data_IF_262901587929
#
_entry.id   IF_262901587929
#
_cell.length_a   1.000
_cell.length_b   1.000
_cell.length_c   1.000
_cell.angle_alpha   90.00
_cell.angle_beta   90.00
_cell.angle_gamma   90.00
#
_symmetry.space_group_name_H-M   'P 1'
#
loop_
_entity.id
_entity.type
_entity.pdbx_description
1 polymer ?
#
# COMPACT_ATOMS: atom_id res chain seq x y z
N UNK A 1 8.87 20.24 -30.44
CA UNK A 1 8.20 20.89 -29.35
C UNK A 1 8.60 19.97 -28.13
N UNK A 2 8.10 18.56 -28.41
CA UNK A 2 8.43 17.17 -27.24
C UNK A 2 9.54 17.25 -26.84
N UNK A 3 9.95 16.60 -27.94
CA UNK A 3 11.94 16.36 -27.66
C UNK A 3 12.78 17.83 -26.69
N UNK A 4 12.45 18.60 -27.26
CA UNK A 4 12.88 20.14 -26.75
C UNK A 4 12.44 20.23 -25.43
N UNK A 5 10.93 20.54 -25.11
CA UNK A 5 10.54 20.10 -23.62
C UNK A 5 11.21 19.14 -22.82
N UNK A 6 11.76 18.17 -23.30
CA UNK A 6 12.28 16.99 -22.24
C UNK A 6 13.75 17.96 -22.30
N UNK A 7 14.42 17.95 -23.55
CA UNK A 7 15.75 18.22 -23.29
C UNK A 7 15.90 19.56 -22.35
N UNK A 8 14.94 20.38 -22.25
CA UNK A 8 14.60 21.64 -21.30
C UNK A 8 14.52 21.13 -20.23
N UNK A 9 13.47 20.62 -19.91
CA UNK A 9 13.51 19.95 -18.52
C UNK A 9 14.35 19.21 -17.54
N UNK A 10 15.12 18.66 -18.86
CA UNK A 10 16.32 17.86 -18.41
C UNK A 10 17.24 18.57 -17.75
N UNK A 11 17.86 19.91 -18.76
CA UNK A 11 18.79 20.60 -18.32
C UNK A 11 18.29 21.13 -17.33
N UNK A 12 16.94 22.13 -17.12
CA UNK A 12 16.80 22.64 -15.48
C UNK A 12 16.88 21.32 -14.50
N UNK A 13 16.28 20.63 -14.59
CA UNK A 13 16.59 19.12 -13.59
C UNK A 13 18.14 19.67 -12.68
N UNK A 14 19.18 18.97 -14.12
CA UNK A 14 20.56 19.16 -13.35
C UNK A 14 20.78 20.58 -13.37
N UNK A 15 20.67 21.79 -13.54
CA UNK A 15 21.00 22.74 -13.84
C UNK A 15 20.23 23.20 -11.85
N UNK A 16 18.79 22.93 -11.63
CA UNK A 16 18.34 22.78 -10.25
C UNK A 16 18.86 22.16 -8.97
N UNK A 17 19.65 21.21 -9.59
CA UNK A 17 19.85 20.13 -8.64
C UNK A 17 18.46 19.20 -8.20
N UNK A 18 17.40 19.32 -8.63
CA UNK A 18 16.46 18.69 -8.44
C UNK A 18 16.55 17.84 -9.60
N UNK A 19 16.89 16.37 -9.32
CA UNK A 19 17.41 15.42 -10.59
C UNK A 19 15.48 15.41 -10.79
N UNK A 20 15.58 14.75 -12.52
CA UNK A 20 14.20 13.96 -12.55
C UNK A 20 14.27 12.89 -12.25
N UNK A 21 13.32 12.27 -11.56
CA UNK A 21 13.54 11.57 -10.74
C UNK A 21 13.18 10.39 -11.48
N UNK A 22 13.34 9.82 -12.76
CA UNK A 22 13.42 9.08 -13.62
C UNK A 22 14.71 8.68 -13.92
N UNK A 23 15.17 10.00 -14.21
CA UNK A 23 16.86 10.34 -14.26
C UNK A 23 18.00 9.82 -13.46
N UNK A 24 17.44 10.24 -12.12
CA UNK A 24 18.19 9.92 -10.80
C UNK A 24 18.73 8.58 -10.55
N UNK A 25 17.23 7.65 -10.89
CA UNK A 25 16.76 6.58 -10.42
C UNK A 25 18.14 5.46 -11.62
N UNK A 26 17.94 5.92 -13.08
CA UNK A 26 18.62 5.23 -13.50
C UNK A 26 20.57 5.86 -13.74
N UNK A 27 20.67 6.76 -13.55
CA UNK A 27 22.31 7.22 -12.39
C UNK A 27 22.24 6.32 -11.60
N UNK A 28 21.81 6.36 -10.45
CA UNK A 28 21.84 5.49 -9.50
C UNK A 28 22.02 3.97 -9.76
N UNK A 29 21.38 3.24 -10.60
CA UNK A 29 21.26 2.10 -11.29
C UNK A 29 21.98 1.44 -11.90
N UNK A 30 22.97 2.67 -12.85
CA UNK A 30 23.82 2.48 -13.45
C UNK A 30 25.08 2.64 -13.04
N UNK A 31 25.22 3.46 -11.76
CA UNK A 31 26.20 3.80 -10.67
C UNK A 31 26.40 2.43 -9.75
N UNK A 32 25.35 1.56 -9.60
CA UNK A 32 25.49 0.38 -8.96
C UNK A 32 26.20 -0.84 -9.03
N UNK A 33 26.65 -0.93 -10.38
CA UNK A 33 27.51 -1.69 -11.42
C UNK A 33 26.71 -3.34 -11.29
N UNK A 34 25.29 -3.16 -10.59
CA UNK A 34 24.36 -4.65 -10.82
C UNK A 34 23.28 -3.63 -10.61
N UNK A 35 22.08 -4.09 -11.34
CA UNK A 35 20.76 -3.25 -11.10
C UNK A 35 20.24 -4.28 -9.49
N UNK A 36 19.71 -2.59 -9.09
CA UNK A 36 19.32 -2.58 -7.59
C UNK A 36 17.88 -3.97 -7.31
N UNK A 37 18.88 -4.71 -5.96
CA UNK A 37 18.24 -5.74 -6.08
C UNK A 37 15.84 -5.55 -6.13
N UNK A 38 16.29 -3.99 -5.58
CA UNK A 38 14.64 -3.34 -5.34
C UNK A 38 14.11 -2.88 -6.25
N UNK A 39 15.48 -2.86 -7.75
CA UNK A 39 14.68 -2.67 -9.35
C UNK A 39 13.05 -3.28 -9.82
N UNK A 40 12.14 -2.59 -10.08
CA UNK A 40 10.57 -3.23 -10.26
C UNK A 40 10.59 -4.20 -11.11
N UNK A 41 11.50 -4.46 -12.21
CA UNK A 41 11.78 -5.96 -12.81
C UNK A 41 11.48 -7.03 -11.66
N UNK A 42 12.41 -7.21 -10.93
CA UNK A 42 12.21 -7.83 -9.61
C UNK A 42 11.04 -8.23 -8.65
N UNK A 43 10.54 -7.14 -8.18
CA UNK A 43 9.22 -7.16 -7.41
C UNK A 43 8.10 -7.58 -8.86
N UNK A 44 8.07 -7.29 -9.75
CA UNK A 44 7.41 -7.98 -10.96
C UNK A 44 7.43 -9.38 -11.26
N UNK A 45 8.76 -10.18 -11.06
CA UNK A 45 8.93 -11.60 -11.19
C UNK A 45 8.52 -12.35 -10.09
N UNK A 46 8.42 -11.74 -8.42
CA UNK A 46 8.08 -12.00 -7.49
C UNK A 46 6.79 -12.07 -7.25
N UNK A 47 5.98 -11.22 -7.87
CA UNK A 47 4.93 -10.78 -7.97
C UNK A 47 4.15 -12.25 -8.82
N UNK A 48 4.89 -12.23 -10.25
CA UNK A 48 4.32 -13.13 -11.23
C UNK A 48 4.05 -14.81 -10.36
N UNK A 49 5.55 -14.61 -9.62
CA UNK A 49 5.33 -16.04 -9.18
C UNK A 49 4.36 -16.45 -8.16
N UNK A 50 3.36 -15.46 -7.60
CA UNK A 50 2.61 -15.58 -6.50
C UNK A 50 1.42 -15.31 -7.86
N UNK A 51 0.92 -14.58 -8.45
CA UNK A 51 0.10 -15.01 -9.61
C UNK A 51 0.05 -16.75 -10.27
N UNK A 52 1.34 -16.99 -10.40
CA UNK A 52 1.04 -18.56 -10.73
C UNK A 52 0.58 -19.54 -9.64
N UNK A 53 1.19 -18.84 -8.25
CA UNK A 53 0.56 -20.14 -7.83
C UNK A 53 -0.84 -19.72 -6.95
N UNK A 54 -1.78 -18.68 -6.95
CA UNK A 54 -2.95 -18.12 -7.06
C UNK A 54 -3.55 -17.84 -8.05
N UNK A 55 -3.70 -18.39 -9.32
CA UNK A 55 -4.51 -18.11 -10.42
C UNK A 55 -5.71 -17.48 -10.75
N UNK A 56 -6.53 -18.25 -9.18
CA UNK A 56 -7.88 -17.79 -10.10
C UNK A 56 -8.47 -17.22 -9.05
N UNK A 57 -8.26 -16.89 -7.53
CA UNK A 57 -8.91 -15.93 -6.81
C UNK A 57 -8.05 -14.68 -6.32
N UNK A 58 -6.46 -14.95 -6.72
CA UNK A 58 -5.16 -14.40 -6.19
C UNK A 58 -5.10 -14.71 -4.80
N UNK A 59 -4.47 -13.49 -3.84
CA UNK A 59 -4.13 -13.69 -2.70
C UNK A 59 -5.12 -12.98 -1.19
N UNK A 60 -5.90 -12.54 -2.49
CA UNK A 60 -7.09 -11.80 -2.28
C UNK A 60 -6.92 -10.26 -1.68
N UNK A 61 -7.92 -9.15 -1.47
CA UNK A 61 -7.88 -7.97 -2.07
C UNK A 61 -7.33 -7.15 -0.95
N UNK A 62 -6.06 -6.47 -1.17
CA UNK A 62 -5.70 -5.86 0.17
C UNK A 62 -4.34 -6.66 0.80
N UNK A 63 -4.01 -8.20 -0.05
CA UNK A 63 -3.22 -8.99 0.72
C UNK A 63 -2.27 -9.09 0.00
N UNK A 64 -1.52 -8.37 -0.79
CA UNK A 64 -0.55 -8.95 -1.72
C UNK A 64 0.86 -8.47 -0.57
N UNK A 65 0.95 -7.87 0.11
CA UNK A 65 2.01 -7.19 1.13
C UNK A 65 2.24 -8.19 2.06
N UNK A 66 0.97 -9.27 2.49
CA UNK A 66 1.39 -10.08 3.70
C UNK A 66 1.51 -11.30 2.99
N UNK A 67 1.11 -11.41 2.05
CA UNK A 67 1.32 -13.13 1.00
C UNK A 67 3.07 -12.93 0.26
N UNK A 68 3.12 -11.48 -0.06
CA UNK A 68 5.17 -11.49 -0.77
C UNK A 68 5.82 -11.61 -0.03
N UNK A 69 5.67 -10.56 1.64
CA UNK A 69 6.20 -10.51 2.92
C UNK A 69 6.63 -12.19 3.78
N UNK A 70 5.97 -13.38 3.21
CA UNK A 70 5.93 -14.45 4.12
C UNK A 70 6.25 -15.70 3.43
N UNK A 71 6.17 -15.30 1.82
CA UNK A 71 6.38 -16.20 0.85
C UNK A 71 8.15 -16.22 0.55
N UNK A 72 8.32 -17.26 0.66
CA UNK A 72 10.13 -17.53 0.32
C UNK A 72 10.05 -17.00 -1.26
N UNK A 73 11.37 -16.40 -1.75
CA UNK A 73 11.65 -16.18 -3.26
C UNK A 73 12.49 -16.68 -3.45
N UNK A 74 13.34 -17.52 -4.60
CA UNK A 74 15.00 -17.19 -4.86
C UNK A 74 15.08 -15.60 -5.21
N UNK A 75 16.38 -15.22 -5.10
CA UNK A 75 16.74 -13.90 -4.80
C UNK A 75 15.43 -13.05 -5.10
N UNK A 76 15.04 -12.98 -3.64
CA UNK A 76 14.58 -11.87 -3.24
C UNK A 76 14.67 -10.40 -3.25
N UNK A 77 13.77 -9.14 -3.43
CA UNK A 77 13.89 -7.96 -3.60
C UNK A 77 14.27 -7.92 -2.06
N UNK A 78 15.63 -7.12 -1.30
CA UNK A 78 15.52 -6.77 0.04
C UNK A 78 14.82 -5.68 0.33
N UNK A 79 14.22 -4.71 -0.37
CA UNK A 79 13.55 -3.52 0.39
C UNK A 79 11.73 -4.26 0.63
N UNK A 80 10.84 -3.67 1.62
CA UNK A 80 9.53 -3.93 1.49
C UNK A 80 8.62 -3.34 0.39
N UNK A 81 7.91 -3.71 0.07
CA UNK A 81 6.75 -3.05 -1.05
C UNK A 81 5.11 -3.80 -0.23
N UNK A 82 4.47 -2.39 -0.31
CA UNK A 82 2.93 -3.02 -0.11
C UNK A 82 2.32 -2.96 -1.43
N UNK A 83 2.58 -2.68 -2.63
CA UNK A 83 2.32 -3.02 -4.18
C UNK A 83 3.39 -3.67 -4.70
N UNK A 84 3.06 -3.72 -5.88
CA UNK A 84 3.69 -4.52 -6.96
C UNK A 84 4.08 -2.85 -8.07
N UNK A 85 3.92 -1.86 -7.61
CA UNK A 85 3.95 -1.03 -8.64
C UNK A 85 3.30 -0.98 -10.38
N UNK A 86 2.87 -1.64 -10.08
CA UNK A 86 1.82 -2.05 -12.04
C UNK A 86 0.87 -2.78 -11.40
N UNK A 87 -0.12 -1.27 -11.94
CA UNK A 87 -1.84 -1.51 -11.31
C UNK A 87 -2.33 -3.36 -12.10
N UNK A 88 -1.68 -3.15 -13.23
CA UNK A 88 -2.21 -4.89 -13.89
C UNK A 88 -1.90 -6.10 -13.34
N UNK A 89 -0.69 -6.42 -12.72
CA UNK A 89 -0.21 -7.37 -11.81
C UNK A 89 -0.42 -6.86 -10.41
N UNK A 90 -0.92 -6.04 -9.73
CA UNK A 90 -1.65 -6.08 -8.41
C UNK A 90 -3.28 -5.92 -8.32
N UNK A 91 -3.82 -6.14 -9.70
CA UNK A 91 -4.80 -6.18 -9.69
C UNK A 91 -5.02 -8.32 -9.86
N UNK A 92 -3.97 -8.60 -10.65
CA UNK A 92 -3.91 -10.06 -10.78
C UNK A 92 -3.69 -11.18 -9.79
N UNK A 93 -2.19 -10.11 -9.30
CA UNK A 93 -2.02 -10.66 -7.71
C UNK A 93 -3.14 -10.90 -6.38
N UNK A 94 -4.30 -10.11 -6.65
CA UNK A 94 -5.01 -10.39 -5.45
C UNK A 94 -6.23 -10.63 -5.76
N UNK A 95 -6.72 -10.43 -7.40
CA UNK A 95 -8.24 -10.72 -7.42
C UNK A 95 -7.96 -11.89 -8.03
N UNK A 96 -6.92 -12.27 -8.78
CA UNK A 96 -6.76 -13.43 -9.53
C UNK A 96 -7.11 -12.99 -11.38
N UNK A 97 -6.74 -13.94 -12.02
CA UNK A 97 -6.98 -13.39 -13.61
C UNK A 97 -7.97 -13.36 -13.96
N UNK A 98 -9.15 -14.01 -13.54
CA UNK A 98 -10.65 -13.70 -14.45
C UNK A 98 -10.99 -12.97 -13.90
N UNK A 99 -11.21 -12.33 -12.82
CA UNK A 99 -12.06 -10.77 -11.75
C UNK A 99 -10.84 -9.82 -12.34
N UNK A 100 -9.64 -9.57 -12.82
CA UNK A 100 -8.70 -8.95 -13.37
C UNK A 100 -9.17 -8.29 -14.19
N UNK A 101 -9.02 -9.94 -15.32
CA UNK A 101 -9.48 -9.73 -16.90
C UNK A 101 -10.34 -8.67 -17.12
N UNK A 102 -11.70 -9.11 -16.38
CA UNK A 102 -12.92 -8.38 -16.28
C UNK A 102 -12.57 -6.99 -15.96
N UNK A 103 -11.91 -6.34 -15.05
CA UNK A 103 -11.85 -5.54 -14.51
C UNK A 103 -10.64 -4.07 -15.62
N UNK A 104 -9.63 -5.10 -16.23
CA UNK A 104 -8.87 -4.93 -16.96
C UNK A 104 -9.92 -4.30 -18.06
N UNK A 105 -10.16 -4.99 -19.02
CA UNK A 105 -11.54 -4.83 -19.93
C UNK A 105 -12.05 -3.51 -19.88
N UNK A 106 -12.96 -3.84 -18.99
CA UNK A 106 -13.95 -2.81 -18.27
C UNK A 106 -12.91 -0.99 -18.57
N UNK A 107 -11.97 -1.12 -17.93
CA UNK A 107 -10.79 0.22 -17.93
C UNK A 107 -10.58 0.33 -19.07
N UNK A 108 -10.42 -0.74 -19.99
CA UNK A 108 -9.68 0.10 -21.16
C UNK A 108 -10.80 0.11 -22.76
N UNK A 109 -12.18 -0.70 -21.99
CA UNK A 109 -13.21 -0.16 -22.36
C UNK A 109 -13.31 1.53 -22.71
N UNK A 110 -13.49 1.84 -21.44
CA UNK A 110 -13.88 3.17 -20.75
C UNK A 110 -12.79 4.20 -20.94
N UNK A 111 -11.74 3.88 -21.67
CA UNK A 111 -10.65 4.80 -22.03
C UNK A 111 -10.87 4.59 -23.59
N UNK A 112 -10.82 3.47 -24.41
CA UNK A 112 -11.53 3.29 -25.76
C UNK A 112 -12.47 4.23 -25.74
N UNK A 113 -13.46 4.64 -24.47
CA UNK A 113 -15.04 5.71 -25.10
C UNK A 113 -14.18 6.67 -25.01
N UNK A 114 -13.70 7.38 -23.93
CA UNK A 114 -12.63 8.70 -23.60
C UNK A 114 -11.96 9.05 -24.66
N UNK A 115 -11.51 7.97 -25.29
CA UNK A 115 -10.49 8.89 -26.75
C UNK A 115 -11.04 8.91 -27.85
N UNK A 116 -12.45 7.56 -27.85
CA UNK A 116 -13.33 8.42 -29.00
C UNK A 116 -14.22 9.82 -28.63
N UNK A 117 -14.93 10.14 -27.76
CA UNK A 117 -15.26 11.07 -27.54
C UNK A 117 -14.32 12.35 -27.33
N UNK A 118 -13.51 11.90 -27.25
CA UNK A 118 -12.20 13.30 -27.42
C UNK A 118 -11.79 13.68 -28.83
N UNK A 119 -11.62 12.56 -30.11
CA UNK A 119 -11.66 12.73 -31.34
C UNK A 119 -13.22 12.71 -32.16
N UNK A 120 -14.07 13.32 -31.18
CA UNK A 120 -15.02 13.58 -32.06
C UNK A 120 -15.59 15.13 -31.57
N UNK A 121 -15.65 15.32 -30.29
CA UNK A 121 -15.34 16.59 -29.68
C UNK A 121 -14.89 17.59 -30.46
N UNK A 122 -15.78 18.87 -30.29
CA UNK A 122 -15.17 20.02 -31.15
C UNK A 122 -14.91 21.59 -30.37
N UNK A 123 -14.70 22.51 -30.51
CA UNK A 123 -14.62 23.92 -29.77
C UNK A 123 -13.59 23.56 -28.42
N UNK A 124 -14.10 24.29 -27.29
CA UNK A 124 -13.76 24.21 -25.62
C UNK A 124 -13.85 22.58 -25.32
N UNK A 125 -15.14 21.95 -25.70
CA UNK A 125 -15.28 20.49 -25.56
C UNK A 125 -13.87 19.64 -25.67
N UNK A 126 -13.74 19.74 -26.74
CA UNK A 126 -12.36 19.34 -27.09
C UNK A 126 -11.13 19.37 -26.56
N UNK A 127 -10.70 20.00 -25.69
CA UNK A 127 -9.86 20.95 -25.54
C UNK A 127 -10.02 20.25 -24.13
N UNK A 128 -10.98 20.59 -23.34
CA UNK A 128 -10.97 19.67 -22.02
C UNK A 128 -11.04 18.23 -21.96
N UNK A 129 -11.91 17.81 -23.08
CA UNK A 129 -11.71 15.89 -23.31
C UNK A 129 -10.53 15.48 -23.48
N UNK A 130 -9.71 16.22 -24.39
CA UNK A 130 -8.32 15.77 -24.58
C UNK A 130 -7.02 16.24 -23.25
N UNK A 131 -7.36 17.36 -22.98
CA UNK A 131 -6.57 17.59 -21.70
C UNK A 131 -6.50 16.74 -20.67
N UNK A 132 -7.77 16.16 -20.04
CA UNK A 132 -8.75 15.14 -19.22
C UNK A 132 -7.93 13.88 -19.40
N UNK A 133 -8.28 13.03 -20.97
CA UNK A 133 -7.53 12.11 -21.52
C UNK A 133 -6.12 11.99 -21.18
N UNK A 134 -5.05 13.04 -21.54
CA UNK A 134 -3.95 13.18 -21.00
C UNK A 134 -3.80 12.70 -19.77
N UNK A 135 -4.09 13.45 -18.88
CA UNK A 135 -3.80 13.65 -17.40
C UNK A 135 -4.34 12.01 -16.95
N UNK A 136 -5.67 11.24 -17.63
CA UNK A 136 -5.72 9.78 -17.37
C UNK A 136 -4.60 8.92 -17.87
N UNK A 137 -4.05 9.56 -18.74
CA UNK A 137 -3.32 8.43 -19.54
C UNK A 137 -1.60 8.30 -18.55
N UNK A 138 -1.36 9.88 -18.27
CA UNK A 138 0.16 9.63 -17.32
C UNK A 138 -0.12 9.33 -16.38
N UNK A 139 -1.31 9.56 -15.70
CA UNK A 139 -1.26 9.19 -14.41
C UNK A 139 -1.51 7.68 -14.27
N UNK A 140 -2.00 6.82 -15.25
CA UNK A 140 -2.59 5.64 -15.68
C UNK A 140 -0.94 4.50 -15.89
N UNK A 141 0.11 5.57 -16.95
CA UNK A 141 1.05 5.17 -17.47
C UNK A 141 2.38 5.19 -15.75
N UNK A 142 1.95 6.33 -15.34
CA UNK A 142 2.89 6.43 -13.72
C UNK A 142 2.49 5.26 -12.96
N UNK A 143 1.06 4.75 -12.66
CA UNK A 143 0.56 3.51 -11.93
C UNK A 143 1.14 2.31 -12.48
N UNK A 144 1.83 2.11 -14.13
CA UNK A 144 2.48 1.01 -14.26
C UNK A 144 3.89 0.97 -13.67
N UNK A 145 4.60 2.06 -13.30
CA UNK A 145 5.94 2.05 -13.10
C UNK A 145 6.41 2.46 -12.20
N UNK A 146 5.32 3.37 -11.86
CA UNK A 146 5.88 3.98 -10.44
C UNK A 146 5.13 3.59 -9.44
N UNK A 147 4.20 4.80 -8.75
CA UNK A 147 3.65 4.56 -7.38
C UNK A 147 2.28 4.08 -8.33
N UNK A 148 1.64 3.29 -7.20
CA UNK A 148 0.37 3.36 -7.29
C UNK A 148 -0.84 3.95 -8.07
N UNK A 149 -2.15 3.72 -8.43
CA UNK A 149 -3.30 5.10 -8.29
C UNK A 149 -4.14 5.11 -7.39
N UNK A 150 -3.65 4.31 -5.97
CA UNK A 150 -5.06 4.20 -5.15
C UNK A 150 -4.03 4.94 -4.21
N UNK A 151 -3.55 6.18 -4.38
CA UNK A 151 -3.65 7.08 -3.64
C UNK A 151 -3.96 8.38 -3.67
N UNK A 152 -4.79 8.61 -2.88
CA UNK A 152 -5.31 9.75 -3.14
C UNK A 152 -5.46 11.21 -4.16
N UNK A 153 -4.45 11.47 -3.85
CA UNK A 153 -3.97 12.34 -4.21
C UNK A 153 -3.71 12.31 -6.05
N UNK A 154 -3.63 10.87 -6.46
CA UNK A 154 -3.39 10.53 -7.81
C UNK A 154 -4.63 9.84 -8.04
N UNK A 155 -5.67 9.02 -7.34
CA UNK A 155 -6.75 8.18 -8.02
C UNK A 155 -7.95 9.60 -8.19
N UNK A 156 -8.15 10.39 -7.17
CA UNK A 156 -9.11 11.49 -6.98
C UNK A 156 -9.45 12.34 -8.22
N UNK A 157 -7.96 12.84 -8.99
CA UNK A 157 -7.92 13.55 -9.70
C UNK A 157 -7.89 12.83 -11.30
N UNK A 158 -7.55 11.36 -11.08
CA UNK A 158 -7.62 11.02 -12.51
C UNK A 158 -9.03 10.48 -12.41
N UNK A 159 -10.02 10.07 -11.44
CA UNK A 159 -11.26 9.59 -11.40
C UNK A 159 -11.88 11.01 -11.85
N UNK A 160 -11.92 12.00 -11.28
CA UNK A 160 -12.42 12.94 -12.09
C UNK A 160 -12.32 13.35 -13.43
N UNK A 161 -11.20 13.51 -13.83
CA UNK A 161 -10.73 13.45 -15.46
C UNK A 161 -11.33 12.73 -16.55
N UNK A 162 -11.55 11.59 -15.77
CA UNK A 162 -12.25 10.26 -16.38
C UNK A 162 -13.12 10.24 -17.09
N UNK A 163 -13.65 10.79 -15.64
CA UNK A 163 -15.93 11.24 -15.91
C UNK A 163 -15.97 12.52 -16.39
N UNK A 164 -14.80 13.13 -16.62
CA UNK A 164 -15.28 14.40 -17.45
C UNK A 164 -14.90 14.18 -19.18
N UNK A 165 -13.90 13.44 -19.44
CA UNK A 165 -13.44 13.27 -20.51
C UNK A 165 -15.00 12.17 -21.27
N UNK A 166 -15.12 10.90 -20.42
CA UNK A 166 -16.53 10.27 -20.42
C UNK A 166 -18.06 11.03 -21.31
N UNK A 167 -18.26 11.90 -20.49
CA UNK A 167 -19.11 13.36 -20.46
C UNK A 167 -18.94 14.01 -21.23
N UNK A 168 -17.82 13.61 -22.40
CA UNK A 168 -18.17 14.71 -23.29
C UNK A 168 -19.06 14.57 -24.24
N UNK A 169 -19.58 15.54 -24.64
CA UNK A 169 -20.91 15.73 -26.11
C UNK A 169 -20.02 15.38 -26.73
N UNK A 170 -20.50 14.20 -27.60
CA UNK A 170 -19.43 13.76 -29.55
C UNK A 170 -20.09 14.74 -30.55
N UNK A 171 -21.06 15.98 -30.53
CA UNK A 171 -21.83 16.59 -31.67
C UNK A 171 -21.51 18.12 -30.59
N UNK A 172 -20.93 19.10 -31.08
CA UNK A 172 -21.91 20.38 -30.71
C UNK A 172 -23.52 20.83 -30.90
N UNK A 173 -24.47 20.80 -29.96
CA UNK A 173 -25.56 20.98 -30.08
C UNK A 173 -25.36 22.05 -31.12
N UNK A 174 -26.39 21.35 -32.54
CA UNK A 174 -26.42 22.42 -33.60
C UNK A 174 -28.10 23.75 -32.80
N UNK A 175 -27.72 24.72 -33.34
CA UNK A 175 -28.14 25.92 -32.46
C UNK A 175 -29.22 26.36 -32.68
N UNK A 176 -29.66 24.88 -32.85
CA UNK A 176 -30.97 24.76 -32.69
C UNK A 176 -32.10 23.45 -31.50
N UNK A 177 -31.27 23.16 -31.12
CA UNK A 177 -31.77 22.76 -29.67
C UNK A 177 -31.96 23.82 -28.38
N UNK A 178 -33.19 24.11 -27.85
CA UNK A 178 -33.46 24.37 -27.26
C UNK A 178 -32.72 24.56 -25.83
N UNK A 179 -32.31 25.39 -24.88
CA UNK A 179 -31.18 24.84 -24.19
C UNK A 179 -31.72 23.92 -23.46
N UNK A 180 -31.51 22.48 -23.33
CA UNK A 180 -31.79 21.65 -22.74
C UNK A 180 -31.27 21.98 -20.90
N UNK A 181 -32.42 22.19 -20.49
CA UNK A 181 -32.28 22.30 -19.37
C UNK A 181 -32.11 21.05 -18.51
N UNK A 182 -30.62 21.38 -17.81
CA UNK A 182 -30.16 20.05 -17.80
C UNK A 182 -30.94 19.89 -16.28
N UNK A 183 -31.63 19.82 -16.24
CA UNK A 183 -32.40 19.31 -14.74
C UNK A 183 -31.36 18.49 -13.99
N UNK A 184 -30.72 19.42 -12.88
CA UNK A 184 -29.44 18.52 -12.42
C UNK A 184 -30.73 17.54 -11.57
N UNK A 185 -29.92 16.24 -12.08
CA UNK A 185 -31.38 15.15 -11.28
C UNK A 185 -31.49 14.87 -10.24
N UNK A 186 -32.41 14.73 -9.54
CA UNK A 186 -32.50 14.86 -8.12
C UNK A 186 -31.59 13.57 -7.43
N UNK A 187 -31.33 12.73 -7.84
CA UNK A 187 -30.68 11.16 -7.73
C UNK A 187 -28.83 11.66 -8.00
N UNK A 188 -28.95 12.77 -8.88
CA UNK A 188 -27.36 13.01 -9.28
C UNK A 188 -27.03 13.80 -7.80
N UNK A 189 -27.60 14.63 -7.85
CA UNK A 189 -27.55 15.71 -6.30
C UNK A 189 -27.53 15.10 -5.37
N UNK A 190 -28.58 14.33 -4.92
CA UNK A 190 -28.40 13.08 -3.89
C UNK A 190 -27.30 12.52 -4.06
N UNK A 191 -26.99 11.91 -4.87
CA UNK A 191 -25.30 11.30 -4.67
C UNK A 191 -24.08 12.22 -4.61
N UNK A 192 -23.89 13.39 -5.09
CA UNK A 192 -23.00 14.39 -4.63
C UNK A 192 -23.13 14.41 -3.49
N UNK A 193 -24.60 15.08 -3.12
CA UNK A 193 -24.34 15.46 -1.50
C UNK A 193 -23.60 14.27 -0.69
N UNK A 194 -24.14 12.91 -0.62
CA UNK A 194 -23.89 11.97 0.04
C UNK A 194 -21.80 11.41 -0.05
N UNK A 195 -21.89 11.92 -1.52
CA UNK A 195 -19.89 11.95 -1.80
C UNK A 195 -19.66 12.90 -0.86
N UNK A 196 -19.80 14.09 -0.28
CA UNK A 196 -19.45 14.76 0.04
C UNK A 196 -19.46 14.65 1.44
N UNK A 197 -20.63 14.63 1.61
CA UNK A 197 -20.99 13.86 3.46
C UNK A 197 -20.10 12.66 3.84
N UNK A 198 -19.71 11.96 3.35
CA UNK A 198 -19.36 10.97 3.40
C UNK A 198 -17.48 11.34 3.27
N UNK A 199 -17.10 11.98 2.30
CA UNK A 199 -15.66 12.60 1.94
C UNK A 199 -15.24 13.56 3.35
N UNK A 200 -16.39 13.74 4.20
CA UNK A 200 -16.29 14.82 5.62
C UNK A 200 -16.06 14.00 6.80
N UNK A 201 -17.28 12.68 6.42
CA UNK A 201 -16.88 11.68 7.31
C UNK A 201 -15.67 11.00 7.57
N UNK A 202 -15.57 10.47 6.24
CA UNK A 202 -13.41 10.12 5.97
C UNK A 202 -12.43 10.80 6.41
N UNK A 203 -12.82 12.05 6.75
CA UNK A 203 -12.05 13.51 7.12
C UNK A 203 -11.85 13.32 8.34
N UNK A 204 -12.61 13.41 8.90
CA UNK A 204 -13.34 13.48 10.65
C UNK A 204 -12.48 12.01 11.24
N UNK A 205 -12.87 10.94 10.50
CA UNK A 205 -12.06 9.73 11.08
C UNK A 205 -10.79 9.76 10.64
N UNK A 206 -10.61 10.26 9.96
CA UNK A 206 -8.76 10.10 9.65
C UNK A 206 -8.35 10.88 10.61
N UNK A 207 -8.64 12.06 11.28
CA UNK A 207 -7.88 13.19 12.28
C UNK A 207 -7.63 12.23 13.42
N UNK A 208 -8.74 11.41 13.67
CA UNK A 208 -8.36 10.56 15.17
C UNK A 208 -7.07 9.85 14.86
N UNK A 209 -6.30 9.36 13.69
CA UNK A 209 -5.06 9.12 13.64
C UNK A 209 -3.96 9.71 13.62
N UNK A 210 -4.55 10.60 12.64
CA UNK A 210 -3.90 12.05 12.49
C UNK A 210 -2.61 12.24 14.14
N UNK A 211 -3.87 12.53 14.73
CA UNK A 211 -3.46 12.69 16.41
C UNK A 211 -1.64 11.85 16.93
N UNK A 212 -2.16 10.66 16.83
CA UNK A 212 -1.04 9.58 16.92
C UNK A 212 0.21 9.83 16.30
N UNK A 213 0.24 10.64 14.89
CA UNK A 213 1.54 10.91 14.33
C UNK A 213 2.35 11.98 14.02
N UNK A 214 0.99 13.12 14.60
CA UNK A 214 1.63 14.86 14.63
C UNK A 214 0.25 15.37 15.67
N UNK A 215 0.85 14.81 17.33
CA UNK A 215 -0.27 15.24 18.23
C UNK A 215 0.01 16.77 17.82
N UNK A 216 -1.03 17.65 18.70
CA UNK A 216 -1.26 18.86 19.41
C UNK A 216 -0.30 19.19 20.80
N UNK A 217 -0.06 20.20 20.90
CA UNK A 217 0.50 20.49 22.34
C UNK A 217 -0.61 19.92 23.49
N UNK A 218 -1.94 19.72 23.24
CA UNK A 218 -2.91 19.29 24.54
C UNK A 218 -3.24 17.93 24.01
N UNK A 219 -2.68 16.99 22.97
CA UNK A 219 -2.95 15.42 22.92
C UNK A 219 -2.04 14.91 24.00
N UNK A 220 -2.93 14.08 24.61
CA UNK A 220 -2.88 13.26 25.77
C UNK A 220 -1.89 12.08 25.56
N UNK A 221 -1.82 11.36 26.36
CA UNK A 221 -0.45 10.35 26.47
C UNK A 221 -0.97 9.42 25.27
N UNK A 222 0.33 8.80 24.73
CA UNK A 222 0.58 7.69 23.26
C UNK A 222 -0.48 6.42 23.27
N UNK A 223 -0.61 6.35 24.58
CA UNK A 223 -1.63 5.36 24.66
C UNK A 223 -2.71 5.54 24.89
N UNK A 224 -2.88 6.85 25.43
CA UNK A 224 -4.41 7.06 24.85
C UNK A 224 -4.88 7.86 23.69
N UNK A 225 -4.02 8.11 22.68
CA UNK A 225 -4.09 8.39 21.30
C UNK A 225 -4.34 7.12 20.37
N UNK A 226 -3.25 6.04 20.68
CA UNK A 226 -3.40 4.80 20.24
C UNK A 226 -5.10 4.12 20.67
N UNK A 227 -5.30 3.99 21.72
CA UNK A 227 -6.58 3.58 21.99
C UNK A 227 -7.79 4.44 21.89
N UNK A 228 -7.86 5.91 21.21
CA UNK A 228 -8.80 6.11 20.44
C UNK A 228 -8.71 6.22 18.84
N UNK A 229 -7.58 6.10 18.06
CA UNK A 229 -7.06 5.79 16.97
C UNK A 229 -8.01 4.16 16.74
N UNK A 230 -8.00 3.20 17.60
CA UNK A 230 -8.28 1.93 17.81
C UNK A 230 -10.47 1.54 17.26
N UNK A 231 -10.97 2.78 17.96
CA UNK A 231 -12.04 2.99 17.26
C UNK A 231 -12.66 3.55 16.14
N UNK A 232 -11.29 4.19 15.25
CA UNK A 232 -11.81 4.82 13.87
C UNK A 232 -12.42 3.32 12.78
N UNK A 233 -13.19 3.39 12.34
CA UNK A 233 -14.08 2.48 11.24
C UNK A 233 -13.03 2.56 10.56
N UNK A 234 -12.80 3.71 9.72
CA UNK A 234 -12.08 3.52 8.35
C UNK A 234 -10.49 2.90 8.36
N UNK A 235 -9.71 4.05 9.81
CA UNK A 235 -8.49 4.15 9.52
C UNK A 235 -7.98 3.50 11.38
N UNK A 236 -8.54 2.51 11.69
CA UNK A 236 -8.04 2.00 12.71
C UNK A 236 -6.67 1.07 12.80
N UNK A 237 -6.24 0.60 11.60
CA UNK A 237 -5.09 0.01 11.06
C UNK A 237 -3.76 0.64 11.42
N UNK A 238 -3.92 2.24 11.27
CA UNK A 238 -2.75 3.06 11.29
C UNK A 238 -2.62 2.82 13.10
N UNK A 239 -3.92 3.43 13.88
CA UNK A 239 -3.67 3.20 15.32
C UNK A 239 -3.16 1.49 15.84
N UNK A 240 -3.32 0.63 15.18
CA UNK A 240 -3.18 -0.79 14.78
C UNK A 240 -1.59 -0.84 15.09
N UNK A 241 -1.13 -0.51 13.89
CA UNK A 241 0.32 -0.36 13.95
C UNK A 241 1.24 0.08 15.20
N UNK A 242 0.38 1.40 15.04
CA UNK A 242 1.12 2.17 16.21
C UNK A 242 1.18 1.39 18.15
N UNK A 243 0.25 0.49 17.99
CA UNK A 243 -0.21 -0.41 19.38
C UNK A 243 0.56 -1.54 18.83
N UNK A 244 0.76 -2.75 17.81
CA UNK A 244 1.96 -2.94 17.70
C UNK A 244 3.23 -2.93 18.04
N UNK A 245 3.50 -1.43 17.60
CA UNK A 245 5.33 -0.98 17.60
C UNK A 245 5.74 -0.50 18.04
N UNK A 246 4.81 -0.04 19.72
CA UNK A 246 5.17 0.87 20.63
C UNK A 246 4.84 -0.01 22.35
N UNK A 247 4.61 0.55 23.21
CA UNK A 247 4.68 0.29 24.34
C UNK A 247 3.51 0.30 24.75
N UNK A 248 2.22 -0.52 24.86
CA UNK A 248 0.73 -0.49 25.20
C UNK A 248 0.33 -1.85 25.98
N UNK A 249 -0.69 -1.62 26.50
CA UNK A 249 -1.44 -2.56 27.31
C UNK A 249 -1.22 -3.94 26.31
N UNK A 250 -1.19 -5.02 26.39
CA UNK A 250 -0.80 -6.22 25.74
C UNK A 250 -2.21 -6.52 24.97
N UNK A 251 -3.17 -6.47 25.50
CA UNK A 251 -4.63 -6.57 24.79
C UNK A 251 -4.85 -5.48 23.08
N UNK A 252 -4.37 -4.52 23.72
CA UNK A 252 -3.82 -3.52 22.29
C UNK A 252 -3.12 -3.82 21.23
N UNK A 253 -1.80 -4.29 21.84
CA UNK A 253 -0.86 -4.93 21.39
C UNK A 253 -0.98 -6.15 19.99
N UNK A 254 -1.84 -6.86 21.01
CA UNK A 254 -2.31 -8.35 20.29
C UNK A 254 -3.57 -8.04 19.22
N UNK A 255 -4.39 -6.73 19.93
CA UNK A 255 -5.41 -6.62 18.60
C UNK A 255 -4.69 -5.80 17.44
N UNK A 256 -3.55 -5.13 17.64
CA UNK A 256 -2.71 -4.40 16.60
C UNK A 256 -2.17 -5.25 15.52
N UNK A 257 -1.11 -6.45 16.35
CA UNK A 257 -1.00 -7.39 15.59
C UNK A 257 -1.61 -8.44 14.77
N UNK A 258 -2.87 -8.54 15.18
CA UNK A 258 -3.89 -9.42 14.05
C UNK A 258 -4.53 -8.66 12.88
N UNK A 259 -5.06 -6.92 13.28
CA UNK A 259 -5.03 -5.85 12.16
C UNK A 259 -4.43 -5.47 11.05
N UNK A 260 -3.49 -4.68 11.58
CA UNK A 260 -2.38 -4.05 10.96
C UNK A 260 -1.33 -4.93 10.24
N UNK A 261 -0.73 -6.04 10.23
CA UNK A 261 -0.05 -7.10 9.93
C UNK A 261 -0.63 -7.22 8.20
N UNK A 262 -1.74 -7.24 7.98
CA UNK A 262 -2.95 -7.03 6.69
C UNK A 262 -2.76 -5.84 6.15
N UNK A 263 -2.52 -4.67 6.49
CA UNK A 263 -2.08 -3.36 5.89
C UNK A 263 -0.89 -3.17 5.55
N UNK A 264 -0.25 -3.19 6.14
CA UNK A 264 1.49 -3.45 5.81
C UNK A 264 2.23 -4.42 7.05
N UNK A 265 3.09 -5.46 6.56
CA UNK A 265 4.09 -5.94 7.00
C UNK A 265 5.33 -5.74 6.99
N UNK A 266 5.91 -4.62 7.37
CA UNK A 266 7.13 -4.47 7.69
C UNK A 266 7.94 -5.17 8.68
N UNK A 267 9.19 -4.29 9.01
CA UNK A 267 10.38 -5.43 9.54
C UNK A 267 9.99 -5.13 11.00
N UNK A 268 9.22 -3.76 11.53
CA UNK A 268 8.96 -3.52 13.16
C UNK A 268 7.75 -4.01 13.03
N UNK A 269 6.46 -4.97 12.35
CA UNK A 269 5.89 -5.64 12.38
C UNK A 269 5.97 -6.51 12.16
N UNK A 270 7.09 -7.30 11.43
CA UNK A 270 7.45 -9.06 11.67
C UNK A 270 8.42 -9.27 12.66
N UNK A 271 8.92 -7.95 13.39
CA UNK A 271 9.91 -8.72 14.52
C UNK A 271 8.50 -8.41 15.96
N UNK A 272 7.62 -7.45 16.41
CA UNK A 272 7.16 -7.67 17.22
C UNK A 272 5.94 -9.02 17.04
N UNK A 273 5.23 -9.28 16.16
CA UNK A 273 4.77 -10.36 15.70
C UNK A 273 5.34 -11.53 15.77
N UNK A 274 7.15 -12.04 15.39
CA UNK A 274 7.56 -13.06 15.92
C UNK A 274 7.86 -13.25 17.36
N UNK A 275 8.26 -12.06 17.92
CA UNK A 275 7.76 -12.43 19.64
C UNK A 275 6.94 -12.58 19.95
N UNK A 276 5.93 -12.20 19.66
CA UNK A 276 4.42 -12.52 20.01
C UNK A 276 3.94 -13.91 19.93
N UNK A 277 4.20 -14.17 18.82
CA UNK A 277 4.39 -15.93 18.30
C UNK A 277 5.11 -16.68 19.15
N UNK A 278 6.44 -16.54 19.32
CA UNK A 278 6.99 -17.30 20.33
C UNK A 278 6.46 -17.25 21.66
N UNK A 279 6.27 -16.09 22.79
CA UNK A 279 5.73 -15.82 23.76
C UNK A 279 3.67 -16.45 23.87
N UNK A 280 3.82 -16.75 22.62
CA UNK A 280 2.69 -17.60 22.75
C UNK A 280 2.31 -19.31 22.72
N UNK A 281 3.51 -19.50 22.43
CA UNK A 281 3.90 -20.87 22.22
C UNK A 281 4.20 -21.34 20.86
N UNK A 282 3.67 -20.71 19.92
CA UNK A 282 4.17 -20.86 18.28
C UNK A 282 5.46 -20.53 17.75
N UNK A 283 6.27 -21.20 18.46
CA UNK A 283 7.84 -21.45 18.23
C UNK A 283 7.98 -21.57 16.51
N UNK A 284 7.48 -22.34 15.89
CA UNK A 284 7.54 -22.49 14.56
C UNK A 284 7.57 -21.19 13.94
N UNK A 285 6.03 -21.33 13.71
CA UNK A 285 5.86 -19.95 12.92
C UNK A 285 6.77 -19.37 13.70
N UNK A 286 7.08 -18.40 14.62
CA UNK A 286 7.81 -17.38 14.89
C UNK A 286 9.15 -17.41 14.30
N UNK A 287 10.19 -18.65 14.19
CA UNK A 287 11.11 -18.85 13.67
C UNK A 287 11.26 -18.70 12.06
N UNK A 288 9.99 -19.49 11.20
CA UNK A 288 9.55 -19.24 9.92
C UNK A 288 9.83 -17.81 9.80
N UNK A 289 8.91 -16.64 10.51
CA UNK A 289 8.74 -15.46 10.16
C UNK A 289 9.96 -14.59 10.33
N UNK A 290 10.54 -15.00 10.86
CA UNK A 290 12.06 -14.65 11.63
C UNK A 290 13.24 -14.86 10.34
N UNK A 291 13.12 -16.04 10.20
CA UNK A 291 13.77 -16.70 8.27
C UNK A 291 13.18 -15.53 7.72
N UNK A 292 11.83 -15.13 6.99
CA UNK A 292 11.67 -14.13 6.19
C UNK A 292 12.07 -13.02 6.51
N UNK A 293 11.98 -12.36 7.63
CA UNK A 293 12.74 -11.31 8.02
C UNK A 293 13.98 -10.89 7.61
N UNK A 294 15.22 -12.24 7.48
CA UNK A 294 16.46 -12.04 7.99
C UNK A 294 16.49 -11.60 6.37
N UNK A 295 16.18 -11.83 5.39
CA UNK A 295 15.73 -11.72 3.74
C UNK A 295 15.75 -10.31 3.36
N UNK A 296 15.69 -9.42 4.53
CA UNK A 296 15.03 -7.63 3.73
C UNK A 296 16.81 -6.91 4.26
N UNK A 297 17.66 -7.65 4.68
CA UNK A 297 18.51 -6.91 5.23
C UNK A 297 18.47 -5.78 5.20
N UNK A 298 17.73 -5.37 6.67
CA UNK A 298 17.43 -4.23 7.63
C UNK A 298 18.27 -3.71 8.82
N UNK A 299 18.71 -2.72 9.25
CA UNK A 299 19.05 -2.56 10.42
C UNK A 299 18.35 -3.45 11.50
N UNK A 300 17.00 -2.43 11.93
CA UNK A 300 16.42 -3.31 12.88
C UNK A 300 16.08 -5.04 12.74
N UNK A 301 16.12 -5.58 11.68
CA UNK A 301 16.54 -6.96 11.38
C UNK A 301 17.90 -7.43 12.00
N UNK A 302 19.23 -6.64 11.81
CA UNK A 302 20.15 -6.90 12.50
C UNK A 302 20.20 -6.96 13.69
N UNK A 303 20.04 -5.78 14.79
CA UNK A 303 19.50 -5.91 15.94
C UNK A 303 18.59 -6.92 16.41
N UNK A 304 17.90 -7.21 15.93
CA UNK A 304 16.82 -8.40 16.25
C UNK A 304 17.81 -10.00 16.03
N UNK A 305 18.79 -10.21 15.20
CA UNK A 305 19.56 -10.75 15.45
C UNK A 305 20.71 -11.02 15.70
N UNK A 306 21.60 -9.76 15.96
CA UNK A 306 22.63 -9.43 17.49
C UNK A 306 23.05 -10.61 17.99
N UNK A 307 22.15 -11.38 18.99
CA UNK A 307 21.95 -12.47 20.00
C UNK A 307 22.75 -13.35 18.93
N UNK A 308 22.29 -14.36 18.06
CA UNK A 308 22.67 -14.65 17.33
C UNK A 308 24.11 -15.32 17.03
N UNK A 309 25.03 -13.98 16.98
CA UNK A 309 26.38 -13.92 16.84
C UNK A 309 27.09 -14.98 18.05
N UNK A 310 26.61 -14.47 19.35
CA UNK A 310 26.69 -15.19 20.73
C UNK A 310 26.43 -16.56 20.91
N UNK A 311 27.12 -17.51 21.37
CA UNK A 311 26.84 -18.91 21.63
C UNK A 311 25.82 -18.69 22.95
N UNK A 312 25.88 -18.01 23.56
CA UNK A 312 24.90 -18.16 24.60
C UNK A 312 23.03 -17.84 24.08
N UNK A 313 23.31 -17.05 22.99
CA UNK A 313 21.97 -16.96 22.24
C UNK A 313 21.81 -17.23 20.89
N UNK A 314 21.64 -18.85 20.86
CA UNK A 314 22.28 -20.29 19.76
C UNK A 314 20.62 -20.45 20.23
N UNK A 315 20.33 -20.90 21.27
CA UNK A 315 19.10 -21.06 21.80
C UNK A 315 17.79 -20.57 21.58
N UNK A 316 17.97 -19.35 21.62
CA UNK A 316 17.07 -18.32 21.06
C UNK A 316 16.24 -18.59 19.73
N UNK A 317 14.76 -18.48 19.87
CA UNK A 317 13.92 -18.77 18.83
C UNK A 317 14.43 -18.17 17.32
N UNK A 318 14.77 -16.64 17.25
CA UNK A 318 15.16 -16.54 16.33
C UNK A 318 16.91 -16.96 15.69
N UNK A 319 17.15 -17.38 16.50
CA UNK A 319 18.59 -18.04 15.94
C UNK A 319 18.30 -19.53 15.14
N UNK A 320 17.53 -19.97 15.32
CA UNK A 320 17.25 -21.69 14.92
C UNK A 320 16.43 -21.45 13.70
N UNK A 321 16.65 -22.68 12.44
CA UNK A 321 15.76 -22.21 11.79
C UNK A 321 14.71 -23.12 12.13
N UNK A 322 13.47 -22.69 10.87
CA UNK A 322 12.10 -23.45 11.74
C UNK A 322 12.00 -24.99 10.93
N UNK A 323 11.60 -25.94 12.03
CA UNK A 323 11.01 -26.89 11.47
C UNK A 323 10.36 -27.22 10.30
N UNK A 324 9.53 -26.52 9.89
CA UNK A 324 8.60 -27.35 9.13
C UNK A 324 8.06 -25.30 8.36
N UNK A 325 7.83 -25.78 6.94
CA UNK A 325 7.58 -24.52 5.87
C UNK A 325 5.96 -24.05 6.39
N UNK A 326 5.98 -22.89 6.52
CA UNK A 326 4.41 -22.50 6.86
C UNK A 326 4.02 -21.55 5.83
N UNK A 327 3.19 -22.34 5.03
CA UNK A 327 2.36 -21.00 3.81
C UNK A 327 1.88 -19.85 4.76
N UNK A 328 2.03 -18.67 3.93
CA UNK A 328 1.63 -17.33 4.48
C UNK A 328 -0.03 -17.16 4.65
N UNK A 329 -0.90 -18.44 4.08
CA UNK A 329 -1.98 -18.73 4.18
C UNK A 329 -2.26 -19.14 6.16
N UNK A 330 -1.47 -19.90 7.02
CA UNK A 330 -1.40 -20.17 7.94
C UNK A 330 -1.52 -18.83 9.29
N UNK A 331 -0.83 -18.45 8.57
CA UNK A 331 -0.88 -16.93 9.08
C UNK A 331 -2.21 -16.14 9.33
N UNK A 332 -2.78 -16.38 8.50
CA UNK A 332 -4.50 -16.16 8.81
C UNK A 332 -5.45 -16.64 9.27
N UNK A 333 -4.58 -17.65 9.98
CA UNK A 333 -5.75 -18.79 10.53
C UNK A 333 -5.44 -18.53 12.46
N UNK A 334 -4.06 -18.13 12.53
CA UNK A 334 -3.70 -17.82 14.00
C UNK A 334 -4.63 -17.56 14.98
N UNK A 335 -4.51 -18.31 16.18
CA UNK A 335 -5.77 -17.60 17.42
C UNK A 335 -5.30 -16.93 17.96
N UNK A 336 -5.92 -15.84 18.30
CA UNK A 336 -5.47 -14.74 18.81
C UNK A 336 -4.42 -14.69 19.66
N UNK A 337 -3.49 -14.03 19.30
CA UNK A 337 -2.62 -13.88 20.19
C UNK A 337 -2.27 -13.37 21.52
N UNK A 338 -3.19 -13.80 22.34
CA UNK A 338 -3.07 -12.99 23.64
C UNK A 338 -2.07 -13.97 24.06
N UNK A 339 -1.23 -13.37 25.26
CA UNK A 339 -0.71 -13.65 26.21
C UNK A 339 -0.95 -14.86 27.26
N UNK A 340 -0.85 -15.62 27.46
CA UNK A 340 -1.40 -16.98 28.24
C UNK A 340 -0.92 -16.26 29.86
N UNK A 341 -1.42 -16.12 30.35
CA UNK A 341 -1.37 -16.33 32.02
C UNK A 341 0.06 -16.56 32.42
N UNK A 342 0.85 -17.50 32.03
CA UNK A 342 1.91 -17.97 32.49
C UNK A 342 3.44 -16.95 31.63
N UNK A 343 2.97 -16.30 30.92
CA UNK A 343 4.56 -15.82 29.90
C UNK A 343 4.13 -14.30 29.97
N UNK A 344 3.39 -13.77 30.73
CA UNK A 344 3.81 -12.05 31.50
C UNK A 344 5.40 -12.29 32.04
N UNK A 345 6.53 -11.24 31.54
CA UNK A 345 7.32 -11.39 32.76
C UNK A 345 7.00 -10.43 34.06
N UNK A 346 7.47 -10.47 35.02
CA UNK A 346 6.84 -10.28 36.18
C UNK A 346 7.09 -8.67 36.47
N UNK A 347 6.12 -8.10 36.81
CA UNK A 347 6.53 -6.86 37.02
C UNK A 347 7.73 -6.41 37.67
N UNK A 348 8.72 -5.50 36.86
CA UNK A 348 9.30 -4.96 37.53
C UNK A 348 9.12 -4.21 39.09
N UNK A 349 9.65 -4.90 39.97
CA UNK A 349 9.63 -4.50 41.50
C UNK A 349 10.06 -3.43 41.34
N UNK A 350 9.24 -1.95 41.75
CA UNK A 350 9.52 -0.82 41.83
C UNK A 350 10.87 -0.78 43.30
N UNK A 351 11.95 -1.23 43.50
CA UNK A 351 12.78 -0.98 44.66
C UNK A 351 12.80 0.51 44.58
N UNK A 352 11.52 0.94 45.31
CA UNK A 352 12.27 2.02 46.41
C UNK A 352 13.27 2.01 47.41
N UNK A 353 14.11 2.68 46.87
CA UNK A 353 14.84 3.93 47.81
C UNK A 353 15.83 4.65 47.22
#
# INVERSE_FOLDING_TARGET
LYGLAYLGMGWWGDYSQQALGAGARVSAEVAAGGGSPNARPNVWRTTWLLILQHPWTGVGFGEFNFAWSLTAFDHRPTAFFDHTHNLALQLMVELGLPLSALVLLLMAAALVQAGLAALRAQGEAATVSRACLLLVLLCGLHSQVEYPLWYAYFLLPTALAWGLALGTPGRPASDAAAPARSSVSLAGMLAGVVMVAGGVLALVDYQRVVEIYAPSDNSGPLAARIAHGQRSPLFAHQADYAAATNEVPPASAALGLMRATHSLLDTRLMIAWARQLALTGQVDAARWLAQRLREFHNPDSDEFFAPCDKPEGAAKFQCQPPKAQHPWREFTTLPLLLPTAAAQPAPASSARQ
#
